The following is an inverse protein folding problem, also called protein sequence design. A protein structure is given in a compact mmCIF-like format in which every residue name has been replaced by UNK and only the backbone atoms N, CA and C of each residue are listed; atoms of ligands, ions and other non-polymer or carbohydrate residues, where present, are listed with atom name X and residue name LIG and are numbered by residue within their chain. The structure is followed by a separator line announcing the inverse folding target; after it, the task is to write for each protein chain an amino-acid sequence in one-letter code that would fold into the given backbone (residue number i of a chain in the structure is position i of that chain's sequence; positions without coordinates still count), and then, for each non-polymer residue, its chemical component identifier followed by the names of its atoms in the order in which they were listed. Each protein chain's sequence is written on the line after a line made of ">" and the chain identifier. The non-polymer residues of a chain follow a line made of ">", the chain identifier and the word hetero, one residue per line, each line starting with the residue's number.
data_IF_417751237966
#
_entry.id   IF_417751237966
#
_cell.length_a   1.000
_cell.length_b   1.000
_cell.length_c   1.000
_cell.angle_alpha   90.00
_cell.angle_beta   90.00
_cell.angle_gamma   90.00
#
_symmetry.space_group_name_H-M   'P 1'
#
loop_
_entity.id
_entity.type
_entity.pdbx_description
1 polymer ?
#
# COMPACT_ATOMS: atom_id res chain seq x y z
N UNK A 1 -25.62 -8.74 1.79
CA UNK A 1 -25.20 -8.83 3.35
C UNK A 1 -25.60 -8.28 4.20
N UNK A 2 -26.08 -8.79 5.53
CA UNK A 2 -26.70 -7.99 6.16
C UNK A 2 -24.85 -7.48 7.18
N UNK A 3 -25.31 -6.47 8.10
CA UNK A 3 -24.11 -5.57 8.78
C UNK A 3 -23.15 -6.36 9.84
N UNK A 4 -24.38 -7.64 10.65
CA UNK A 4 -23.67 -8.64 11.00
C UNK A 4 -22.77 -9.56 10.61
N UNK A 5 -23.30 -10.11 8.88
CA UNK A 5 -22.68 -10.91 8.66
C UNK A 5 -21.26 -10.06 8.66
N UNK A 6 -21.17 -9.09 8.11
CA UNK A 6 -19.98 -8.51 7.40
C UNK A 6 -19.11 -8.32 8.28
N UNK A 7 -19.50 -7.68 9.87
CA UNK A 7 -18.63 -7.29 11.24
C UNK A 7 -17.93 -8.87 11.13
N UNK A 8 -18.52 -10.01 11.48
CA UNK A 8 -17.65 -11.40 11.46
C UNK A 8 -16.65 -11.72 10.70
N UNK A 9 -17.29 -11.31 9.45
CA UNK A 9 -16.02 -11.64 8.80
C UNK A 9 -15.11 -10.41 8.04
N UNK A 10 -15.23 -9.51 8.97
CA UNK A 10 -14.25 -8.44 8.62
C UNK A 10 -12.36 -8.56 8.91
N UNK A 11 -12.49 -9.69 10.22
CA UNK A 11 -11.00 -9.93 10.54
C UNK A 11 -10.47 -10.75 9.08
N UNK A 12 -11.29 -11.45 8.95
CA UNK A 12 -10.68 -13.14 7.90
C UNK A 12 -10.97 -12.33 6.14
N UNK A 13 -11.40 -11.19 6.11
CA UNK A 13 -11.09 -9.96 5.15
C UNK A 13 -10.03 -9.55 4.84
N UNK A 14 -9.72 -9.00 5.86
CA UNK A 14 -8.36 -8.33 6.67
C UNK A 14 -7.11 -9.23 6.45
N UNK A 15 -7.17 -10.41 6.75
CA UNK A 15 -6.52 -11.54 6.91
C UNK A 15 -6.06 -12.16 5.27
N UNK A 16 -7.24 -11.53 4.52
CA UNK A 16 -7.01 -12.03 3.12
C UNK A 16 -7.72 -13.45 2.54
N UNK A 17 -8.51 -13.74 3.59
CA UNK A 17 -8.28 -15.49 3.58
C UNK A 17 -9.83 -15.82 3.43
N UNK A 18 -10.80 -14.82 2.65
CA UNK A 18 -12.23 -15.41 2.03
C UNK A 18 -11.80 -15.44 0.39
N UNK A 19 -12.71 -15.86 0.34
CA UNK A 19 -13.30 -16.19 -1.32
C UNK A 19 -13.10 -15.00 -1.97
N UNK A 20 -12.64 -15.30 -3.49
CA UNK A 20 -12.70 -13.70 -4.31
C UNK A 20 -14.26 -13.29 -3.79
N UNK A 21 -15.01 -13.99 -4.55
CA UNK A 21 -16.65 -13.99 -4.67
C UNK A 21 -17.19 -13.08 -2.93
N UNK A 22 -16.57 -13.55 -2.16
CA UNK A 22 -16.36 -12.86 -0.69
C UNK A 22 -16.57 -11.94 -0.29
N UNK A 23 -15.12 -11.72 -0.70
CA UNK A 23 -14.21 -10.12 -0.64
C UNK A 23 -14.84 -9.47 -1.44
N UNK A 24 -15.27 -9.52 -2.81
CA UNK A 24 -16.16 -8.77 -3.66
C UNK A 24 -17.97 -8.50 -3.55
N UNK A 25 -18.12 -9.04 -2.25
CA UNK A 25 -19.84 -8.92 -1.81
C UNK A 25 -19.12 -7.48 -0.40
N UNK A 26 -17.99 -7.76 0.55
CA UNK A 26 -17.81 -7.18 1.35
C UNK A 26 -17.48 -5.61 1.03
N UNK A 27 -16.28 -5.91 -0.20
CA UNK A 27 -15.99 -4.58 -0.23
C UNK A 27 -17.25 -3.43 -1.00
N UNK A 28 -17.99 -4.45 -1.75
CA UNK A 28 -19.89 -3.45 -2.41
C UNK A 28 -20.40 -3.12 -0.94
N UNK A 29 -20.19 -3.50 0.27
CA UNK A 29 -21.14 -3.54 1.45
C UNK A 29 -20.53 -2.26 1.65
N UNK A 30 -19.09 -2.38 2.02
CA UNK A 30 -18.70 -0.81 2.21
C UNK A 30 -18.34 0.19 1.72
N UNK A 31 -18.47 0.16 0.67
CA UNK A 31 -19.40 1.15 -0.25
C UNK A 31 -20.40 1.77 -0.41
N UNK A 32 -21.32 1.02 0.29
CA UNK A 32 -22.75 1.21 0.53
C UNK A 32 -23.22 1.65 1.85
N UNK A 33 -22.55 1.04 3.08
CA UNK A 33 -22.47 1.50 4.33
C UNK A 33 -21.20 2.09 5.10
N UNK A 34 -21.80 3.00 5.47
CA UNK A 34 -20.85 4.03 6.94
C UNK A 34 -20.25 3.20 7.65
N UNK A 35 -20.97 2.73 8.33
CA UNK A 35 -20.86 1.71 9.71
C UNK A 35 -20.38 1.08 9.75
N UNK A 36 -20.30 -0.43 8.40
CA UNK A 36 -19.59 -1.07 8.03
C UNK A 36 -18.03 -0.58 8.00
N UNK A 37 -18.05 0.71 6.92
CA UNK A 37 -16.43 1.40 6.21
C UNK A 37 -15.84 1.77 7.79
N UNK A 38 -16.41 2.26 8.68
CA UNK A 38 -15.68 3.53 9.61
C UNK A 38 -15.33 1.92 10.75
N UNK A 39 -15.78 0.66 10.81
CA UNK A 39 -15.35 -0.26 11.58
C UNK A 39 -14.04 -0.98 11.05
N UNK A 40 -14.27 -1.31 9.79
CA UNK A 40 -13.27 -1.71 8.85
C UNK A 40 -11.71 -1.19 9.04
N UNK A 41 -11.88 0.52 8.61
CA UNK A 41 -10.69 1.46 8.74
C UNK A 41 -10.55 1.60 10.20
N UNK A 42 -11.61 1.35 11.76
CA UNK A 42 -10.88 1.62 12.55
C UNK A 42 -9.69 0.55 13.01
N UNK A 43 -10.36 -0.49 12.51
CA UNK A 43 -9.26 -2.18 12.74
C UNK A 43 -8.06 -1.82 11.75
N UNK A 44 -8.06 -1.65 10.67
CA UNK A 44 -6.60 -1.20 9.78
C UNK A 44 -6.14 -0.18 10.62
N UNK A 45 -6.48 0.73 11.10
CA UNK A 45 -5.91 1.55 12.01
C UNK A 45 -5.28 1.20 13.12
N UNK A 46 -5.75 0.36 13.93
CA UNK A 46 -5.19 -0.76 15.29
C UNK A 46 -4.06 -1.41 14.90
N UNK A 47 -4.13 -2.07 13.57
CA UNK A 47 -3.28 -3.08 13.07
C UNK A 47 -2.03 -1.91 12.75
N UNK A 48 -2.17 -0.89 11.83
CA UNK A 48 -1.19 -0.30 11.58
C UNK A 48 -0.19 0.08 12.91
N UNK A 49 -0.89 0.33 14.21
CA UNK A 49 -0.59 1.02 15.31
C UNK A 49 0.06 -0.43 15.56
N UNK A 50 -0.46 -1.48 16.19
CA UNK A 50 0.06 -2.40 16.30
C UNK A 50 1.96 -2.55 15.72
N UNK A 51 1.90 -2.57 14.10
CA UNK A 51 2.98 -2.76 13.15
C UNK A 51 4.18 -1.97 13.69
N UNK A 52 3.83 -0.62 14.20
CA UNK A 52 4.77 0.10 14.18
C UNK A 52 5.35 -0.07 15.79
N UNK A 53 4.41 -0.31 16.48
CA UNK A 53 4.93 -0.96 18.29
C UNK A 53 5.67 -1.80 18.43
N UNK A 54 5.74 -2.58 17.07
CA UNK A 54 6.55 -3.79 17.54
C UNK A 54 7.74 -3.99 16.77
N UNK A 55 8.97 -3.79 16.94
CA UNK A 55 10.04 -4.19 16.72
C UNK A 55 10.54 -5.11 15.66
N UNK A 56 10.82 -4.47 14.82
CA UNK A 56 10.95 -5.35 12.86
C UNK A 56 11.89 -6.07 13.04
N UNK A 57 12.13 -7.57 13.30
CA UNK A 57 12.86 -8.70 13.31
C UNK A 57 13.76 -8.19 12.48
N UNK A 58 15.42 -8.10 12.76
CA UNK A 58 16.48 -7.64 12.05
C UNK A 58 16.29 -9.14 11.12
N UNK A 59 16.60 -9.35 9.40
CA UNK A 59 16.70 -9.94 8.42
C UNK A 59 18.30 -9.90 8.48
N UNK A 60 18.53 -11.53 8.48
CA UNK A 60 20.53 -11.67 8.25
C UNK A 60 20.53 -11.48 7.14
N UNK A 61 21.68 -11.02 7.06
CA UNK A 61 22.17 -10.17 5.64
C UNK A 61 22.45 -11.09 4.39
N UNK A 62 22.83 -11.98 4.88
CA UNK A 62 22.53 -13.24 3.53
C UNK A 62 21.08 -13.42 3.23
N UNK A 63 19.87 -13.23 3.64
CA UNK A 63 18.43 -13.21 3.40
C UNK A 63 18.60 -12.60 2.40
N UNK A 64 18.37 -11.06 2.84
CA UNK A 64 18.61 -9.47 2.46
C UNK A 64 19.54 -9.44 0.75
N UNK A 65 20.54 -10.25 1.11
CA UNK A 65 21.35 -10.33 -0.45
C UNK A 65 21.10 -11.65 -1.35
N UNK A 66 20.16 -12.26 -0.60
CA UNK A 66 19.50 -13.49 -1.76
C UNK A 66 18.13 -12.46 -2.82
N UNK A 67 17.89 -12.27 -1.33
CA UNK A 67 16.44 -11.48 -2.39
C UNK A 67 16.57 -10.18 -3.00
N UNK A 68 17.51 -9.26 -2.93
CA UNK A 68 17.90 -8.33 -3.96
C UNK A 68 18.26 -8.89 -5.41
N UNK A 69 19.07 -9.90 -5.12
CA UNK A 69 19.53 -10.89 -6.17
C UNK A 69 18.55 -11.23 -6.98
N UNK A 70 17.81 -11.81 -6.47
CA UNK A 70 16.64 -12.70 -6.75
C UNK A 70 15.56 -10.94 -7.59
N UNK A 71 15.52 -10.16 -7.32
CA UNK A 71 14.72 -9.23 -7.61
C UNK A 71 15.64 -8.67 -9.00
N UNK A 72 16.70 -8.52 -9.04
CA UNK A 72 17.57 -7.44 -10.03
C UNK A 72 17.53 -8.94 -11.12
N UNK A 73 17.32 -9.89 -10.75
CA UNK A 73 17.81 -10.94 -11.88
C UNK A 73 16.14 -11.12 -12.69
N UNK A 74 15.30 -10.73 -11.73
CA UNK A 74 13.79 -10.82 -12.18
C UNK A 74 13.21 -9.68 -13.18
N UNK A 75 13.48 -8.34 -11.80
CA UNK A 75 12.86 -7.22 -13.30
C UNK A 75 14.99 -6.43 -13.24
N UNK A 76 15.22 -6.61 -14.88
CA UNK A 76 16.61 -5.88 -14.98
C UNK A 76 16.38 -4.52 -15.41
N UNK A 77 15.23 -3.77 -15.17
CA UNK A 77 14.92 -2.94 -15.32
C UNK A 77 14.67 -1.96 -14.50
N UNK A 78 14.62 -2.77 -13.04
CA UNK A 78 14.85 -2.24 -11.79
C UNK A 78 16.08 -1.52 -11.29
N UNK A 79 17.52 -2.29 -12.18
CA UNK A 79 18.50 -1.54 -12.13
C UNK A 79 18.88 -0.38 -12.99
N UNK A 80 18.39 0.19 -13.20
CA UNK A 80 18.59 1.21 -14.43
C UNK A 80 18.29 2.26 -12.82
N UNK A 81 19.85 2.66 -12.61
CA UNK A 81 19.98 4.18 -12.04
C UNK A 81 19.17 5.06 -12.75
N UNK A 82 18.46 6.06 -12.33
CA UNK A 82 17.96 7.03 -12.46
C UNK A 82 18.97 7.98 -12.88
N UNK A 83 18.99 7.96 -14.45
CA UNK A 83 19.93 9.06 -14.92
C UNK A 83 19.89 10.65 -14.28
N UNK A 84 20.50 11.54 -13.41
CA UNK A 84 19.91 12.46 -13.09
C UNK A 84 19.42 13.43 -14.24
N UNK A 85 18.19 13.61 -13.78
CA UNK A 85 17.40 14.02 -14.70
C UNK A 85 18.07 15.54 -15.03
N UNK A 86 18.56 15.74 -16.64
CA UNK A 86 19.36 17.10 -16.69
C UNK A 86 18.32 18.46 -16.11
N UNK A 87 18.65 19.02 -15.12
CA UNK A 87 17.87 20.19 -14.36
C UNK A 87 16.71 20.50 -15.43
N UNK A 88 15.41 20.26 -15.36
CA UNK A 88 14.23 21.22 -16.39
C UNK A 88 14.75 22.60 -16.06
N UNK A 89 14.94 23.08 -17.60
CA UNK A 89 15.42 24.29 -17.95
C UNK A 89 14.36 24.58 -18.22
N UNK A 90 12.99 25.28 -17.56
CA UNK A 90 11.81 26.41 -17.87
C UNK A 90 12.59 26.78 -19.24
N UNK A 91 11.60 27.39 -20.22
CA UNK A 91 11.98 28.14 -21.20
C UNK A 91 11.67 29.28 -20.50
N UNK A 92 12.78 30.13 -20.70
CA UNK A 92 13.05 31.88 -19.59
C UNK A 92 11.54 32.10 -20.18
N UNK A 93 10.77 32.48 -18.87
CA UNK A 93 9.39 33.79 -18.79
C UNK A 93 10.07 34.64 -19.35
N UNK A 94 9.95 35.68 -20.45
CA UNK A 94 10.65 36.99 -20.24
C UNK A 94 10.34 37.50 -19.55
N UNK A 95 11.99 38.10 -18.70
CA UNK A 95 12.11 39.03 -17.68
C UNK A 95 11.84 40.38 -18.31
N UNK A 96 10.75 40.96 -18.83
CA UNK A 96 10.28 42.19 -19.20
C UNK A 96 9.04 42.41 -18.84
N UNK A 97 8.93 42.54 -17.75
CA UNK A 97 7.81 43.46 -16.61
C UNK A 97 8.57 44.46 -15.58
N UNK A 98 9.02 45.37 -16.19
CA UNK A 98 10.09 46.59 -16.02
C UNK A 98 9.06 47.77 -16.30
N UNK A 99 8.67 48.74 -15.31
CA UNK A 99 7.55 49.38 -15.13
C UNK A 99 7.34 51.01 -16.33
#
# INVERSE_FOLDING_TARGET
>A
MKCTEVRELLGNYMDQELTESMMQRIERHLLRCPACAYEARSLEQARQLLRQGVETPMVSEQIGERVLRHIAERFPHLQQVHQPEEPFSLPLLPEDFEE
#
